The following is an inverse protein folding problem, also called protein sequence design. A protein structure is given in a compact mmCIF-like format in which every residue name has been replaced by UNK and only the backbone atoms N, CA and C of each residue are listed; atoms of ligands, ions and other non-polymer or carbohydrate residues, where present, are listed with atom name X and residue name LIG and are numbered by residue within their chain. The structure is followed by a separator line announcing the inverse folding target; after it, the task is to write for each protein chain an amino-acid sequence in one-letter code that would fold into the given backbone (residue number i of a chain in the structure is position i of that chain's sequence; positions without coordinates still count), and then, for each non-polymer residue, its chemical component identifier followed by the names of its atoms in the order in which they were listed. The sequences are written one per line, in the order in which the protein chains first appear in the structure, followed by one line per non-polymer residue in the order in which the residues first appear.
data_IF_746505059346
#
_entry.id   IF_746505059346
#
_cell.length_a   1.000
_cell.length_b   1.000
_cell.length_c   1.000
_cell.angle_alpha   90.00
_cell.angle_beta   90.00
_cell.angle_gamma   90.00
#
_symmetry.space_group_name_H-M   'P 1'
#
loop_
_entity.id
_entity.type
_entity.pdbx_description
1 polymer ?
#
# COMPACT_ATOMS: atom_id res chain seq x y z
N UNK A 1 62.59 36.70 14.63
CA UNK A 1 61.95 37.76 16.19
C UNK A 1 60.70 36.17 15.78
N UNK A 2 60.41 34.89 16.72
CA UNK A 2 60.30 34.75 18.05
C UNK A 2 58.93 34.61 18.08
N UNK A 3 57.65 33.44 18.88
CA UNK A 3 58.39 32.45 19.12
C UNK A 3 57.13 31.47 19.53
N UNK A 4 57.40 30.10 19.67
CA UNK A 4 56.30 29.26 20.03
C UNK A 4 57.11 29.62 22.18
N UNK A 5 55.77 29.34 22.80
CA UNK A 5 55.78 28.27 23.58
C UNK A 5 54.62 27.26 23.92
N UNK A 6 54.34 26.23 23.75
CA UNK A 6 54.08 24.76 24.76
C UNK A 6 53.33 24.63 25.78
N UNK A 7 52.54 23.33 25.49
CA UNK A 7 52.21 22.37 26.88
C UNK A 7 51.36 23.13 27.96
N UNK A 8 50.30 22.42 28.44
CA UNK A 8 49.91 21.69 29.34
C UNK A 8 49.35 20.34 29.39
N UNK A 9 49.63 18.96 30.34
CA UNK A 9 48.74 17.74 30.38
C UNK A 9 47.59 18.46 31.31
N UNK A 10 46.43 17.28 31.64
CA UNK A 10 46.39 16.53 32.42
C UNK A 10 44.74 15.88 32.00
N UNK A 11 45.29 14.43 32.90
CA UNK A 11 44.15 13.48 32.30
C UNK A 11 43.50 13.45 33.91
N UNK A 12 41.75 13.30 33.60
CA UNK A 12 41.12 12.12 34.34
C UNK A 12 40.21 11.76 33.71
N UNK A 13 39.73 10.27 33.46
CA UNK A 13 39.38 9.24 34.58
C UNK A 13 37.75 9.68 34.92
N UNK A 14 36.73 9.00 34.99
CA UNK A 14 36.32 7.75 33.90
C UNK A 14 34.77 7.22 34.05
N UNK A 15 34.32 6.51 33.87
CA UNK A 15 33.36 5.73 34.01
C UNK A 15 31.41 5.40 33.51
N UNK A 16 31.35 4.41 33.12
CA UNK A 16 29.95 3.98 33.05
C UNK A 16 29.06 4.50 32.13
N UNK A 17 28.36 3.74 31.17
CA UNK A 17 28.55 2.35 30.79
C UNK A 17 28.11 1.83 29.28
N UNK A 18 28.59 1.02 29.03
CA UNK A 18 27.81 0.37 27.67
C UNK A 18 27.53 -1.18 27.89
N UNK A 19 26.17 -1.30 27.81
CA UNK A 19 25.87 -2.82 28.03
C UNK A 19 26.02 -3.55 26.38
N UNK A 20 27.25 -3.83 25.95
CA UNK A 20 27.31 -4.92 25.50
C UNK A 20 26.67 -6.08 25.83
N UNK A 21 25.47 -6.75 24.54
CA UNK A 21 25.28 -8.01 24.75
C UNK A 21 25.99 -8.98 23.95
N UNK A 22 27.05 -9.91 24.04
CA UNK A 22 27.67 -10.75 23.47
C UNK A 22 26.60 -12.23 23.95
N UNK A 23 26.67 -12.85 22.66
CA UNK A 23 26.28 -14.06 22.84
C UNK A 23 27.23 -14.95 22.46
N UNK A 24 27.74 -16.07 23.33
CA UNK A 24 29.14 -17.11 22.97
C UNK A 24 27.72 -18.18 22.87
N UNK A 25 28.45 -18.97 21.95
CA UNK A 25 27.97 -20.53 21.81
C UNK A 25 28.36 -21.66 22.51
N UNK A 26 27.50 -22.96 22.39
CA UNK A 26 27.25 -23.81 22.59
C UNK A 26 27.56 -25.27 21.45
N UNK A 27 28.18 -25.89 21.39
CA UNK A 27 29.19 -27.01 20.38
C UNK A 27 28.08 -28.07 20.80
N UNK A 28 27.84 -29.33 19.79
CA UNK A 28 28.74 -30.02 18.79
C UNK A 28 28.39 -30.82 18.02
N UNK A 29 29.00 -31.32 16.89
CA UNK A 29 29.14 -32.55 16.23
C UNK A 29 28.04 -33.51 15.37
N UNK A 30 28.08 -33.16 14.40
CA UNK A 30 28.52 -34.44 13.41
C UNK A 30 28.00 -33.94 12.34
N UNK A 31 29.65 -34.92 11.69
CA UNK A 31 30.15 -34.43 10.22
C UNK A 31 29.83 -36.06 9.39
N UNK A 32 29.15 -35.79 8.16
CA UNK A 32 29.33 -36.85 7.06
C UNK A 32 29.95 -36.17 5.76
N UNK A 33 30.34 -36.41 4.86
CA UNK A 33 31.36 -36.18 3.73
C UNK A 33 30.53 -35.66 2.32
N UNK A 34 31.03 -35.37 1.70
CA UNK A 34 31.05 -34.78 -0.04
C UNK A 34 31.05 -35.92 -0.19
N UNK A 35 30.18 -36.36 -1.78
CA UNK A 35 30.25 -36.81 -3.20
C UNK A 35 29.49 -36.31 -3.83
N UNK A 36 30.68 -36.28 -4.87
CA UNK A 36 29.79 -35.69 -6.32
C UNK A 36 29.11 -36.82 -7.41
N UNK A 37 28.18 -36.67 -7.98
CA UNK A 37 27.91 -36.93 -9.26
C UNK A 37 26.95 -36.90 -9.69
N UNK A 38 26.12 -36.56 -10.85
CA UNK A 38 26.18 -36.00 -12.00
C UNK A 38 24.71 -37.20 -12.77
N UNK A 39 24.23 -36.69 -13.72
CA UNK A 39 23.04 -37.23 -14.76
C UNK A 39 21.94 -37.59 -14.42
N UNK A 40 21.02 -36.46 -14.83
CA UNK A 40 20.60 -36.63 -16.06
C UNK A 40 19.11 -37.20 -16.51
N UNK A 41 17.96 -36.21 -16.91
CA UNK A 41 16.96 -36.73 -17.92
C UNK A 41 15.48 -37.76 -17.80
N UNK A 42 14.56 -36.78 -17.63
CA UNK A 42 13.43 -37.33 -18.16
C UNK A 42 12.08 -38.36 -17.52
N UNK A 43 10.83 -37.47 -17.94
CA UNK A 43 9.59 -38.53 -18.39
C UNK A 43 9.24 -39.33 -17.55
N UNK A 44 8.52 -39.46 -17.04
CA UNK A 44 6.97 -40.37 -17.78
C UNK A 44 5.23 -39.71 -16.51
N UNK A 45 4.53 -39.76 -17.33
CA UNK A 45 3.13 -39.38 -17.07
C UNK A 45 2.28 -40.35 -17.07
N UNK A 46 1.21 -40.55 -15.75
CA UNK A 46 -0.06 -41.36 -15.45
C UNK A 46 -0.67 -42.64 -15.60
N UNK A 47 -1.09 -43.65 -15.74
CA UNK A 47 -2.50 -43.13 -15.01
C UNK A 47 -3.07 -43.96 -13.94
N UNK A 48 -4.26 -43.73 -13.59
CA UNK A 48 -5.53 -44.43 -12.49
C UNK A 48 -6.00 -45.29 -13.54
N UNK A 49 -6.67 -46.44 -11.98
CA UNK A 49 -7.93 -47.05 -12.80
C UNK A 49 -8.61 -47.50 -11.41
N UNK A 50 -10.13 -48.08 -11.78
CA UNK A 50 -11.53 -48.05 -10.46
C UNK A 50 -11.28 -49.41 -10.26
N UNK A 51 -12.22 -49.39 -8.89
CA UNK A 51 -13.29 -50.21 -8.88
C UNK A 51 -13.65 -50.83 -7.75
N UNK A 52 -14.55 -50.42 -6.82
CA UNK A 52 -16.03 -50.95 -6.63
C UNK A 52 -16.69 -52.29 -5.20
N UNK A 53 -17.26 -52.11 -4.70
CA UNK A 53 -18.08 -53.23 -4.16
C UNK A 53 -17.21 -54.13 -3.02
N UNK A 54 -18.33 -54.21 -1.82
CA UNK A 54 -19.58 -54.59 -1.71
C UNK A 54 -19.39 -54.78 -0.05
N UNK A 55 -20.67 -54.32 0.45
CA UNK A 55 -21.48 -54.51 1.72
C UNK A 55 -21.78 -56.31 2.12
N UNK A 56 -21.79 -56.72 3.72
CA UNK A 56 -22.92 -57.04 3.63
C UNK A 56 -23.90 -56.96 5.01
N UNK A 57 -25.08 -57.24 5.20
CA UNK A 57 -26.18 -57.07 6.36
C UNK A 57 -26.12 -58.84 7.22
N UNK A 58 -26.11 -59.25 8.32
CA UNK A 58 -27.44 -58.87 9.04
C UNK A 58 -27.40 -59.64 10.19
N UNK A 59 -28.80 -59.62 10.89
CA UNK A 59 -28.96 -60.43 12.11
C UNK A 59 -28.07 -60.59 13.77
N UNK A 60 -29.28 -60.44 14.67
CA UNK A 60 -30.69 -60.69 14.90
C UNK A 60 -30.83 -60.95 16.55
N UNK A 61 -32.13 -60.73 16.85
CA UNK A 61 -32.51 -61.07 18.33
C UNK A 61 -32.39 -60.72 19.64
N UNK A 62 -32.91 -60.92 20.71
CA UNK A 62 -34.43 -60.35 20.98
C UNK A 62 -34.52 -60.88 22.53
N UNK A 63 -35.50 -60.04 23.41
CA UNK A 63 -36.06 -60.28 24.59
C UNK A 63 -35.95 -60.33 25.66
N UNK A 64 -36.17 -59.36 26.49
CA UNK A 64 -36.96 -59.21 27.87
C UNK A 64 -36.57 -59.41 29.28
N UNK A 65 -37.79 -59.60 30.41
CA UNK A 65 -37.13 -58.48 31.41
C UNK A 65 -37.58 -58.48 32.31
N UNK A 66 -37.33 -58.67 33.75
CA UNK A 66 -38.01 -58.94 35.01
C UNK A 66 -37.80 -57.26 36.03
N UNK A 67 -39.23 -56.97 36.25
CA UNK A 67 -39.39 -55.87 37.60
C UNK A 67 -39.45 -56.47 38.81
N UNK A 68 -39.15 -55.24 39.91
CA UNK A 68 -39.74 -55.62 41.13
C UNK A 68 -39.60 -54.48 41.98
N UNK A 69 -40.03 -53.92 42.88
CA UNK A 69 -41.34 -52.96 43.12
C UNK A 69 -40.29 -52.11 44.60
N UNK A 70 -40.96 -51.10 44.81
CA UNK A 70 -40.93 -49.89 46.16
C UNK A 70 -40.40 -50.39 47.07
N UNK A 71 -39.96 -49.47 48.18
CA UNK A 71 -40.49 -48.04 49.13
C UNK A 71 -39.37 -47.94 50.16
N UNK A 72 -39.62 -46.96 50.33
CA UNK A 72 -39.36 -45.95 51.95
C UNK A 72 -38.12 -45.28 52.11
N UNK A 73 -38.63 -44.04 52.41
CA UNK A 73 -37.82 -43.21 53.89
C UNK A 73 -36.93 -42.28 54.23
N UNK A 74 -37.02 -41.32 53.82
CA UNK A 74 -36.49 -39.74 54.69
C UNK A 74 -34.83 -39.71 54.86
N UNK A 75 -34.14 -38.76 55.16
CA UNK A 75 -34.17 -37.18 55.65
C UNK A 75 -33.45 -36.15 54.78
N UNK A 76 -33.56 -35.19 54.57
CA UNK A 76 -32.41 -33.77 54.46
C UNK A 76 -31.24 -34.10 54.23
N UNK A 77 -30.97 -33.27 53.52
CA UNK A 77 -29.52 -32.16 52.59
C UNK A 77 -29.89 -31.02 52.20
N UNK A 78 -30.04 -29.76 52.21
CA UNK A 78 -29.91 -28.63 51.90
C UNK A 78 -28.54 -28.46 51.81
N UNK A 79 -28.71 -28.36 49.98
CA UNK A 79 -27.64 -27.86 49.50
C UNK A 79 -28.07 -26.80 48.59
N UNK A 80 -28.02 -25.45 48.55
CA UNK A 80 -27.70 -24.22 47.73
C UNK A 80 -26.86 -24.70 46.57
N UNK A 81 -28.14 -24.56 45.17
CA UNK A 81 -27.25 -24.62 44.12
C UNK A 81 -26.91 -23.46 44.45
N UNK A 82 -25.24 -22.96 43.76
CA UNK A 82 -24.78 -22.00 43.55
C UNK A 82 -25.51 -21.68 42.37
N UNK A 83 -26.51 -20.62 41.98
CA UNK A 83 -26.22 -19.69 40.85
C UNK A 83 -25.28 -19.60 39.88
N UNK A 84 -24.54 -19.89 38.96
CA UNK A 84 -23.86 -19.43 37.81
C UNK A 84 -24.67 -18.25 37.62
N UNK A 85 -24.33 -17.22 37.69
CA UNK A 85 -24.72 -15.62 36.74
C UNK A 85 -23.45 -15.14 37.12
N UNK A 86 -22.88 -15.87 36.26
CA UNK A 86 -21.80 -14.70 35.29
C UNK A 86 -22.65 -14.40 34.03
N UNK A 87 -23.24 -13.55 34.33
CA UNK A 87 -23.33 -12.47 33.15
C UNK A 87 -21.97 -11.78 32.70
N UNK A 88 -21.30 -12.02 31.68
CA UNK A 88 -20.36 -11.40 31.39
C UNK A 88 -20.77 -9.89 31.44
N UNK A 89 -20.46 -8.92 32.22
CA UNK A 89 -21.10 -7.25 31.85
C UNK A 89 -20.22 -7.34 30.41
N UNK A 90 -20.88 -7.48 29.67
CA UNK A 90 -20.64 -6.25 28.19
C UNK A 90 -19.78 -4.99 28.53
N UNK A 91 -18.44 -5.01 28.18
CA UNK A 91 -18.06 -3.81 28.86
C UNK A 91 -18.73 -2.39 27.26
N UNK A 92 -18.99 -1.83 27.77
CA UNK A 92 -20.19 -1.07 27.17
C UNK A 92 -19.18 -0.14 25.82
N UNK A 93 -18.73 -1.09 25.13
CA UNK A 93 -18.07 -0.42 23.89
C UNK A 93 -16.96 -1.59 23.43
N UNK A 94 -16.62 -1.45 22.19
CA UNK A 94 -16.00 -2.21 20.88
C UNK A 94 -14.99 -2.97 21.92
N UNK A 95 -14.36 -4.00 21.42
CA UNK A 95 -13.02 -4.70 22.50
C UNK A 95 -12.00 -3.99 21.56
N UNK A 96 -12.02 -4.05 19.91
CA UNK A 96 -11.25 -3.21 19.04
C UNK A 96 -11.57 -1.81 18.20
N UNK A 97 -10.87 -1.34 18.54
CA UNK A 97 -11.47 0.25 17.74
C UNK A 97 -10.06 0.19 16.10
N UNK A 98 -10.37 -0.17 15.30
CA UNK A 98 -9.99 -0.36 13.63
C UNK A 98 -10.08 0.99 13.37
N UNK A 99 -8.53 2.34 13.13
CA UNK A 99 -8.44 2.92 12.18
C UNK A 99 -8.20 3.14 10.97
N UNK A 100 -9.17 3.47 10.12
CA UNK A 100 -9.02 3.23 8.58
C UNK A 100 -9.44 4.67 8.15
N UNK A 101 -8.86 5.13 6.27
CA UNK A 101 -9.31 5.40 5.52
C UNK A 101 -10.53 5.31 4.91
N UNK A 102 -11.33 6.80 4.46
CA UNK A 102 -12.81 6.73 4.12
C UNK A 102 -13.12 5.89 2.82
N UNK A 103 -11.76 5.93 1.99
CA UNK A 103 -11.96 5.64 0.74
C UNK A 103 -12.66 4.29 0.24
N UNK A 104 -13.44 3.87 -0.54
CA UNK A 104 -13.72 2.39 -0.58
C UNK A 104 -13.12 1.38 -0.71
N UNK A 105 -11.81 1.31 -1.52
CA UNK A 105 -10.99 0.13 -1.13
C UNK A 105 -10.21 0.29 0.16
N UNK A 106 -9.71 1.64 1.15
CA UNK A 106 -9.61 1.79 2.45
C UNK A 106 -10.43 0.50 3.46
N UNK A 107 -11.88 0.85 3.35
CA UNK A 107 -12.85 0.20 3.83
C UNK A 107 -12.77 -1.13 3.12
N UNK A 108 -12.65 -1.45 2.01
CA UNK A 108 -12.49 -3.03 2.20
C UNK A 108 -11.68 -3.78 2.65
N UNK A 109 -10.38 -3.02 2.73
CA UNK A 109 -9.35 -3.64 3.60
C UNK A 109 -9.23 -3.66 5.08
N UNK A 110 -10.33 -2.33 5.51
CA UNK A 110 -10.68 -2.69 6.91
C UNK A 110 -11.78 -3.80 7.67
N UNK A 111 -12.69 -4.05 6.49
CA UNK A 111 -12.97 -5.17 6.84
C UNK A 111 -12.58 -6.90 6.25
N UNK A 112 -12.09 -6.75 5.45
CA UNK A 112 -11.00 -8.18 5.30
C UNK A 112 -10.38 -8.20 7.09
N UNK A 113 -9.91 -7.17 7.56
CA UNK A 113 -9.00 -7.13 8.80
C UNK A 113 -9.66 -7.58 10.18
N UNK A 114 -11.46 -7.51 9.66
CA UNK A 114 -12.19 -7.36 10.57
C UNK A 114 -12.64 -8.65 10.51
N UNK A 115 -12.95 -8.75 9.47
CA UNK A 115 -13.37 -10.36 8.94
C UNK A 115 -12.11 -11.40 9.49
N UNK A 116 -10.94 -11.34 9.05
CA UNK A 116 -10.16 -12.06 9.55
C UNK A 116 -9.98 -12.11 11.08
N UNK A 117 -10.10 -11.19 11.70
CA UNK A 117 -9.83 -11.23 13.51
C UNK A 117 -11.52 -11.96 13.91
N UNK A 118 -12.37 -12.15 13.82
CA UNK A 118 -13.37 -12.59 13.81
C UNK A 118 -13.18 -14.43 13.71
N UNK A 119 -12.74 -14.31 12.46
CA UNK A 119 -12.28 -15.81 11.74
C UNK A 119 -11.21 -16.40 13.15
N UNK A 120 -10.42 -15.61 13.91
CA UNK A 120 -9.20 -16.24 14.29
C UNK A 120 -9.22 -15.99 16.19
N UNK A 121 -10.58 -15.27 16.09
CA UNK A 121 -11.25 -14.99 17.87
C UNK A 121 -12.30 -14.91 17.97
N UNK A 122 -13.16 -15.83 19.06
CA UNK A 122 -14.86 -16.14 18.88
C UNK A 122 -15.15 -15.00 19.27
N UNK A 123 -14.58 -14.19 20.30
CA UNK A 123 -14.85 -13.18 21.26
C UNK A 123 -15.03 -11.62 20.25
N UNK A 124 -13.96 -11.84 19.29
CA UNK A 124 -14.19 -10.92 17.78
C UNK A 124 -15.07 -11.21 16.81
N UNK A 125 -15.95 -12.05 16.71
CA UNK A 125 -16.71 -12.75 15.73
C UNK A 125 -18.17 -12.04 15.67
N UNK A 126 -18.51 -11.20 16.74
CA UNK A 126 -19.63 -10.03 16.71
C UNK A 126 -19.37 -8.79 15.92
N UNK A 127 -20.15 -8.43 15.49
CA UNK A 127 -19.98 -7.46 14.30
C UNK A 127 -19.33 -6.42 14.72
N UNK A 128 -20.06 -5.99 16.12
CA UNK A 128 -19.97 -4.73 17.42
C UNK A 128 -18.33 -4.62 17.98
N UNK A 129 -17.62 -6.13 17.79
CA UNK A 129 -16.89 -6.13 19.04
C UNK A 129 -15.43 -5.53 18.19
N UNK A 130 -15.22 -5.20 16.87
CA UNK A 130 -14.25 -4.12 16.22
C UNK A 130 -15.16 -3.38 15.41
N UNK A 131 -14.82 -2.02 15.98
CA UNK A 131 -15.08 -0.69 15.69
C UNK A 131 -14.30 -0.31 14.44
N UNK A 132 -15.09 -0.05 13.27
CA UNK A 132 -14.36 0.88 12.35
C UNK A 132 -14.70 2.37 12.18
N UNK A 133 -12.91 2.31 12.76
CA UNK A 133 -13.07 4.23 12.53
C UNK A 133 -12.28 4.88 11.56
N UNK A 134 -13.89 5.88 10.60
CA UNK A 134 -13.37 6.45 9.33
C UNK A 134 -12.45 7.79 9.75
N UNK A 135 -11.39 7.72 9.38
CA UNK A 135 -10.45 8.85 9.92
C UNK A 135 -10.23 10.04 8.25
N UNK A 136 -10.67 10.61 8.12
CA UNK A 136 -10.69 11.42 7.00
C UNK A 136 -9.06 12.06 6.76
N UNK A 137 -8.23 11.71 5.85
CA UNK A 137 -6.58 12.08 5.87
C UNK A 137 -6.48 13.53 4.76
N UNK A 138 -5.63 14.09 4.87
CA UNK A 138 -5.11 15.57 4.20
C UNK A 138 -4.91 14.95 2.62
N UNK A 139 -4.43 13.91 2.06
CA UNK A 139 -4.86 13.15 1.38
C UNK A 139 -5.67 12.94 0.44
N UNK A 140 -6.87 12.90 1.24
CA UNK A 140 -8.43 12.29 0.35
C UNK A 140 -9.33 13.74 0.35
N UNK A 141 -8.90 14.94 0.86
CA UNK A 141 -9.30 16.48 0.87
C UNK A 141 -9.00 17.07 -0.29
N UNK A 142 -7.35 16.85 -0.49
CA UNK A 142 -6.79 17.63 -1.24
C UNK A 142 -6.45 17.14 -2.93
N UNK A 143 -7.04 16.99 -3.75
CA UNK A 143 -7.12 16.24 -5.20
C UNK A 143 -6.77 16.95 -6.30
N UNK A 144 -6.61 18.40 -6.02
CA UNK A 144 -6.21 19.14 -6.90
C UNK A 144 -4.64 19.21 -6.70
N UNK A 145 -3.62 19.12 -5.92
CA UNK A 145 -2.35 19.08 -5.49
C UNK A 145 -1.71 18.14 -5.84
N UNK A 146 -0.40 17.64 -6.89
CA UNK A 146 0.18 16.63 -7.35
C UNK A 146 0.69 15.87 -5.96
N UNK A 147 1.01 15.10 -6.29
CA UNK A 147 1.95 14.01 -4.77
C UNK A 147 3.24 14.50 -4.23
N UNK A 148 3.62 15.23 -5.55
CA UNK A 148 4.92 16.12 -5.63
C UNK A 148 4.60 17.47 -4.33
N UNK A 149 3.84 17.92 -4.33
CA UNK A 149 3.18 19.16 -3.95
C UNK A 149 3.33 19.33 -2.47
N UNK A 150 2.50 18.02 -1.76
CA UNK A 150 2.08 17.92 -0.95
C UNK A 150 3.10 17.65 -0.07
N UNK A 151 3.97 18.80 0.41
CA UNK A 151 5.20 18.40 1.31
C UNK A 151 5.23 18.03 2.58
N UNK A 152 5.79 16.56 2.97
CA UNK A 152 5.74 15.72 4.47
C UNK A 152 5.42 14.05 3.97
N UNK A 153 6.42 13.87 4.58
CA UNK A 153 6.38 12.41 5.03
C UNK A 153 4.70 11.44 5.86
N UNK A 154 3.88 10.37 5.21
CA UNK A 154 2.64 10.45 5.21
C UNK A 154 1.72 10.88 5.10
N UNK A 155 1.73 11.52 3.79
CA UNK A 155 0.25 12.24 3.39
C UNK A 155 -0.98 11.35 3.60
N UNK A 156 -1.15 10.00 3.97
CA UNK A 156 -2.27 9.19 3.71
C UNK A 156 -2.49 8.61 5.48
N UNK A 157 -1.13 8.69 5.89
CA UNK A 157 -0.47 7.89 7.07
C UNK A 157 -1.27 8.81 8.55
N UNK A 158 -0.91 10.29 8.22
CA UNK A 158 -0.84 11.37 9.52
C UNK A 158 -1.85 11.23 10.57
N UNK A 159 -3.02 11.67 9.86
CA UNK A 159 -4.32 11.52 10.64
C UNK A 159 -4.51 10.50 11.64
N UNK A 160 -4.40 8.82 10.29
CA UNK A 160 -4.06 7.51 11.35
C UNK A 160 -3.14 7.60 12.43
N UNK A 161 -1.58 8.01 12.22
CA UNK A 161 -0.55 8.37 13.21
C UNK A 161 -1.10 8.87 14.55
N UNK A 162 -1.71 10.50 13.86
CA UNK A 162 -2.43 10.76 15.09
C UNK A 162 -3.36 10.49 16.19
N UNK A 163 -4.55 9.33 15.19
CA UNK A 163 -5.42 9.33 16.52
C UNK A 163 -4.97 7.73 16.81
N UNK A 164 -3.92 6.84 16.66
CA UNK A 164 -3.18 5.96 16.79
C UNK A 164 -2.55 5.94 18.23
N UNK A 165 -1.29 7.27 17.96
CA UNK A 165 -0.74 8.07 19.38
C UNK A 165 -1.81 8.48 20.21
N UNK A 166 -2.73 9.51 20.01
CA UNK A 166 -3.86 9.80 21.23
C UNK A 166 -4.73 8.64 20.94
N UNK A 167 -4.90 7.23 21.47
CA UNK A 167 -5.66 6.36 21.79
C UNK A 167 -6.67 6.34 21.10
N UNK A 168 -7.21 7.15 20.25
CA UNK A 168 -8.26 6.64 19.68
C UNK A 168 -8.56 5.79 18.49
N UNK A 169 -7.70 5.03 18.33
CA UNK A 169 -7.80 4.26 17.82
C UNK A 169 -6.94 3.10 18.50
N UNK A 170 -7.26 1.44 18.50
CA UNK A 170 -5.82 0.64 19.14
C UNK A 170 -4.71 0.26 18.16
N UNK A 171 -5.42 0.03 16.64
CA UNK A 171 -4.87 -0.18 15.76
C UNK A 171 -5.38 0.60 14.23
N UNK A 172 -4.49 0.67 13.00
CA UNK A 172 -4.78 1.35 11.77
C UNK A 172 -4.40 0.16 11.07
N UNK A 173 -5.37 -0.16 9.28
CA UNK A 173 -5.19 -0.71 8.31
C UNK A 173 -4.47 0.44 7.37
N UNK A 174 -3.97 -0.62 6.76
CA UNK A 174 -3.12 0.32 5.39
C UNK A 174 -2.92 -0.56 4.16
N UNK A 175 -3.34 0.05 3.11
CA UNK A 175 -2.44 -0.36 2.31
C UNK A 175 -0.75 0.02 2.36
N UNK A 176 0.28 -1.30 2.45
CA UNK A 176 1.59 -0.26 3.14
C UNK A 176 2.15 -0.26 2.25
N UNK A 177 2.49 0.13 0.83
CA UNK A 177 2.97 1.05 0.29
C UNK A 177 2.71 2.38 0.51
N UNK A 178 1.61 2.64 1.07
CA UNK A 178 1.29 3.94 1.22
C UNK A 178 2.38 4.58 2.77
N UNK A 179 2.32 3.20 3.53
CA UNK A 179 3.23 3.46 4.36
C UNK A 179 4.55 4.32 4.43
N UNK A 180 4.63 5.34 4.86
CA UNK A 180 6.77 5.89 5.16
C UNK A 180 7.66 4.75 5.38
N UNK A 181 8.27 4.83 5.44
CA UNK A 181 9.54 3.98 5.95
C UNK A 181 10.30 4.05 7.29
N UNK A 182 10.05 5.41 7.70
CA UNK A 182 9.84 5.73 9.35
C UNK A 182 8.61 6.09 9.43
N UNK A 183 8.38 5.02 10.70
CA UNK A 183 7.35 5.14 11.28
C UNK A 183 7.37 6.31 12.53
N UNK A 184 6.20 6.84 12.94
CA UNK A 184 6.20 7.49 14.12
C UNK A 184 6.85 6.40 15.43
N UNK A 185 7.25 7.34 16.28
CA UNK A 185 7.81 6.75 17.56
C UNK A 185 6.66 5.55 18.02
N UNK A 186 7.32 5.18 18.95
CA UNK A 186 6.54 3.77 19.94
C UNK A 186 5.45 3.23 19.03
N UNK A 187 5.47 2.96 17.72
CA UNK A 187 4.68 2.27 16.60
C UNK A 187 5.55 1.23 15.95
N UNK A 188 4.76 0.06 16.00
CA UNK A 188 4.86 -0.98 14.67
C UNK A 188 3.84 -1.31 13.88
N UNK A 189 4.74 -1.84 12.25
CA UNK A 189 3.59 -2.89 11.95
C UNK A 189 3.71 -3.94 12.06
N UNK A 190 2.85 -4.18 13.19
CA UNK A 190 3.17 -5.67 14.17
C UNK A 190 2.52 -6.95 12.89
N UNK A 191 1.89 -6.53 11.87
CA UNK A 191 1.13 -7.94 11.08
C UNK A 191 0.87 -7.32 9.81
N UNK A 192 1.11 -8.23 8.84
CA UNK A 192 0.97 -8.16 7.28
C UNK A 192 0.14 -9.44 6.52
N UNK A 193 -0.78 -9.11 6.27
CA UNK A 193 -1.84 -10.06 5.27
C UNK A 193 -1.34 -10.68 4.61
N UNK A 194 -1.80 -12.18 4.15
CA UNK A 194 -1.40 -12.56 2.93
C UNK A 194 -1.28 -11.71 2.04
N UNK A 195 -0.27 -11.79 1.53
CA UNK A 195 -0.29 -10.15 -0.16
C UNK A 195 -1.12 -11.09 -1.24
N UNK A 196 -1.57 -10.28 -2.05
CA UNK A 196 -2.54 -10.23 -2.62
C UNK A 196 -1.60 -9.87 -3.83
N UNK A 197 -2.07 -9.94 -5.45
CA UNK A 197 -1.25 -9.98 -6.54
C UNK A 197 -0.53 -8.94 -7.11
N UNK A 198 0.89 -8.44 -7.20
CA UNK A 198 1.45 -7.29 -6.85
C UNK A 198 1.70 -6.43 -8.12
N UNK A 199 1.33 -6.80 -9.41
CA UNK A 199 1.38 -6.59 -10.52
C UNK A 199 0.40 -5.55 -10.41
N UNK A 200 0.94 -4.45 -11.61
CA UNK A 200 -0.09 -3.59 -12.35
C UNK A 200 -1.00 -3.55 -13.45
N UNK A 201 -1.74 -3.36 -13.49
CA UNK A 201 -2.60 -3.26 -15.19
C UNK A 201 -2.03 -2.00 -15.38
N UNK A 202 -2.46 -2.38 -16.98
CA UNK A 202 -2.74 -1.40 -17.79
C UNK A 202 -4.61 -1.46 -18.10
N UNK A 203 -5.08 0.10 -18.02
CA UNK A 203 -6.54 -0.10 -18.77
C UNK A 203 -6.63 1.09 -19.87
N UNK A 204 -6.65 0.52 -20.65
CA UNK A 204 -6.90 1.24 -22.42
C UNK A 204 -8.47 1.96 -22.37
N UNK A 205 -8.24 2.87 -22.68
CA UNK A 205 -9.84 3.24 -23.36
C UNK A 205 -9.87 2.70 -24.94
N UNK A 206 -9.44 2.44 -25.36
CA UNK A 206 -9.11 1.81 -26.84
C UNK A 206 -8.49 0.03 -26.58
N UNK A 207 -9.54 -0.59 -27.36
CA UNK A 207 -9.70 -1.87 -26.76
C UNK A 207 -7.92 -2.54 -28.01
N UNK A 208 -7.89 -1.88 -29.07
CA UNK A 208 -6.71 -2.15 -29.76
C UNK A 208 -5.12 -2.01 -28.92
N UNK A 209 -4.95 -1.33 -27.89
CA UNK A 209 -3.80 -1.01 -27.12
C UNK A 209 -3.46 -1.62 -25.71
N UNK A 210 -3.00 -3.15 -26.18
CA UNK A 210 -2.95 -3.97 -24.95
C UNK A 210 -1.31 -4.33 -24.53
N UNK A 211 -0.48 -3.56 -24.88
CA UNK A 211 1.08 -3.26 -23.94
C UNK A 211 1.05 -1.72 -24.13
N UNK A 212 1.99 -1.66 -23.82
CA UNK A 212 2.41 0.13 -23.43
C UNK A 212 3.31 0.73 -24.84
N UNK A 213 3.75 -0.33 -25.40
CA UNK A 213 4.44 0.25 -26.79
C UNK A 213 3.32 0.19 -27.89
N UNK A 214 1.90 0.02 -27.60
CA UNK A 214 0.44 -0.04 -28.40
C UNK A 214 0.33 1.31 -28.23
N UNK A 215 0.69 2.35 -27.48
CA UNK A 215 -0.03 3.57 -27.20
C UNK A 215 0.79 4.39 -28.70
N UNK A 216 -0.26 5.38 -29.10
CA UNK A 216 0.71 6.13 -30.61
C UNK A 216 1.00 7.55 -30.08
N UNK A 217 1.83 7.81 -30.92
CA UNK A 217 2.43 9.05 -30.72
C UNK A 217 1.81 10.22 -29.86
N UNK A 218 2.22 11.06 -28.96
CA UNK A 218 1.71 11.84 -28.19
C UNK A 218 0.58 11.60 -27.10
N UNK A 219 -0.05 9.95 -27.30
CA UNK A 219 -1.01 9.93 -26.28
C UNK A 219 -0.83 10.44 -24.96
N UNK A 220 -2.33 10.95 -24.40
CA UNK A 220 -2.02 10.95 -23.13
C UNK A 220 -2.20 10.16 -21.62
N UNK A 221 -1.32 9.60 -20.65
CA UNK A 221 -1.13 8.22 -20.31
C UNK A 221 -1.65 9.19 -18.66
N UNK A 222 -2.76 8.57 -17.73
CA UNK A 222 -3.13 8.93 -16.48
C UNK A 222 -2.14 8.25 -15.25
N UNK A 223 -1.22 8.97 -14.90
CA UNK A 223 -0.71 8.19 -13.91
C UNK A 223 -0.06 9.25 -13.21
N UNK A 224 -0.09 9.47 -11.60
CA UNK A 224 0.58 10.46 -10.33
C UNK A 224 2.24 9.68 -9.80
N UNK A 225 2.26 8.38 -9.93
CA UNK A 225 3.23 8.08 -9.75
C UNK A 225 4.59 7.70 -10.96
N UNK A 226 5.55 8.85 -10.22
CA UNK A 226 6.69 8.73 -10.71
C UNK A 226 7.72 7.53 -11.36
N UNK A 227 6.98 6.42 -10.64
CA UNK A 227 7.86 4.74 -11.10
C UNK A 227 7.03 4.34 -11.80
N UNK A 228 5.84 4.36 -12.05
CA UNK A 228 4.77 3.91 -13.69
C UNK A 228 5.57 4.78 -14.28
N UNK A 229 5.72 6.41 -14.28
CA UNK A 229 5.75 7.40 -15.50
C UNK A 229 7.34 6.57 -16.11
N UNK A 230 8.43 6.65 -15.41
CA UNK A 230 9.79 6.25 -15.80
C UNK A 230 9.87 5.13 -16.38
N UNK A 231 9.58 3.68 -16.31
CA UNK A 231 8.98 2.67 -16.77
C UNK A 231 8.09 2.54 -18.14
N UNK A 232 7.15 3.42 -18.01
CA UNK A 232 6.62 3.88 -18.90
C UNK A 232 6.98 4.40 -20.67
N UNK A 233 7.80 5.53 -19.68
CA UNK A 233 8.71 6.61 -20.63
C UNK A 233 9.97 5.22 -21.46
N UNK A 234 10.90 4.41 -20.56
CA UNK A 234 11.73 3.60 -21.05
C UNK A 234 11.20 2.66 -22.01
N UNK A 235 9.72 2.35 -22.31
CA UNK A 235 9.19 1.57 -23.43
C UNK A 235 8.41 2.16 -24.35
N UNK A 236 7.76 3.41 -24.09
CA UNK A 236 7.55 4.44 -24.88
C UNK A 236 7.63 5.64 -25.39
N UNK A 237 8.74 6.36 -25.49
CA UNK A 237 9.17 7.62 -24.64
C UNK A 237 7.87 8.86 -25.40
N UNK A 238 7.51 8.40 -26.30
CA UNK A 238 6.73 9.71 -27.43
C UNK A 238 4.91 9.36 -26.82
N UNK A 239 5.02 8.61 -25.39
CA UNK A 239 3.68 9.34 -24.55
C UNK A 239 3.87 10.62 -24.06
N UNK A 240 2.88 10.87 -22.90
CA UNK A 240 2.33 12.39 -22.35
C UNK A 240 2.02 11.77 -21.17
N UNK A 241 2.76 11.35 -19.70
CA UNK A 241 2.33 10.76 -18.47
C UNK A 241 1.32 12.21 -17.73
N UNK A 242 0.49 12.51 -17.49
CA UNK A 242 -0.49 13.41 -16.45
C UNK A 242 -0.91 12.96 -15.40
N UNK A 243 -0.50 13.92 -14.96
CA UNK A 243 -1.07 14.02 -13.23
C UNK A 243 -2.54 13.52 -13.16
N UNK A 244 -3.02 12.18 -12.67
CA UNK A 244 -4.10 11.58 -12.92
C UNK A 244 -4.56 11.33 -11.31
N UNK A 245 -4.97 11.57 -10.68
CA UNK A 245 -5.76 11.30 -9.13
C UNK A 245 -7.58 11.09 -9.14
N UNK A 246 -7.47 10.49 -7.64
CA UNK A 246 -9.21 10.37 -7.40
C UNK A 246 -8.90 8.95 -6.77
N UNK A 247 -9.68 8.45 -5.78
CA UNK A 247 -10.14 6.70 -6.02
C UNK A 247 -10.00 6.20 -7.30
N UNK A 248 -9.88 4.67 -7.37
CA UNK A 248 -10.48 4.21 -8.16
C UNK A 248 -11.59 4.34 -8.82
N UNK A 249 -12.59 4.19 -8.74
CA UNK A 249 -13.89 4.87 -9.36
C UNK A 249 -13.65 6.08 -10.19
N UNK A 250 -13.23 7.18 -9.46
CA UNK A 250 -13.00 8.17 -10.13
C UNK A 250 -12.12 8.42 -11.35
N UNK A 251 -11.18 7.80 -11.35
CA UNK A 251 -10.17 7.11 -12.11
C UNK A 251 -10.46 7.02 -13.89
N UNK A 252 -11.54 5.92 -13.39
CA UNK A 252 -12.24 4.49 -14.60
C UNK A 252 -13.07 5.73 -15.24
N UNK A 253 -13.83 6.64 -14.42
CA UNK A 253 -14.98 7.49 -15.17
C UNK A 253 -13.76 8.72 -15.89
N UNK A 254 -12.94 9.51 -15.47
CA UNK A 254 -12.11 10.32 -16.42
C UNK A 254 -11.71 9.48 -17.53
N UNK A 255 -11.06 8.36 -17.49
CA UNK A 255 -10.86 7.50 -18.63
C UNK A 255 -12.07 7.20 -19.45
N UNK A 256 -12.98 6.50 -18.42
CA UNK A 256 -14.25 6.45 -19.99
C UNK A 256 -14.80 7.65 -20.42
N UNK A 257 -14.66 8.69 -19.91
CA UNK A 257 -14.61 10.37 -20.63
C UNK A 257 -14.08 10.97 -21.78
N UNK A 258 -12.63 9.77 -22.04
CA UNK A 258 -11.17 10.32 -22.77
C UNK A 258 -10.53 11.40 -22.26
N UNK A 259 -10.38 11.96 -20.97
CA UNK A 259 -9.35 12.48 -20.57
C UNK A 259 -7.88 12.10 -20.90
N UNK A 260 -7.86 10.58 -20.92
CA UNK A 260 -6.44 10.28 -21.00
C UNK A 260 -7.19 8.72 -21.62
N UNK A 261 -6.18 8.21 -22.54
CA UNK A 261 -6.35 7.12 -23.27
C UNK A 261 -5.62 5.87 -22.87
N UNK A 262 -5.42 6.28 -21.71
CA UNK A 262 -4.93 5.02 -20.52
C UNK A 262 -4.45 5.08 -19.34
N UNK A 263 -4.73 4.56 -18.08
CA UNK A 263 -4.17 4.39 -16.97
C UNK A 263 -4.02 3.19 -16.17
N UNK A 264 -3.20 3.09 -15.17
CA UNK A 264 -2.45 1.85 -14.93
C UNK A 264 -3.00 1.94 -13.30
N UNK A 265 -3.32 1.02 -12.54
CA UNK A 265 -3.62 0.31 -11.07
C UNK A 265 -3.01 -0.72 -10.86
N UNK A 266 -3.03 -0.91 -9.70
CA UNK A 266 -2.55 -1.81 -8.75
C UNK A 266 -3.90 -3.29 -9.32
N UNK A 267 -3.31 -4.37 -9.66
CA UNK A 267 -4.10 -4.98 -10.34
C UNK A 267 -5.26 -5.77 -8.27
N UNK A 268 -4.29 -5.83 -7.04
CA UNK A 268 -4.66 -6.19 -5.95
C UNK A 268 -6.15 -4.83 -5.46
N UNK A 269 -5.87 -3.99 -6.10
CA UNK A 269 -6.43 -3.10 -5.30
C UNK A 269 -8.04 -3.10 -6.47
N UNK A 270 -8.10 -3.77 -8.04
CA UNK A 270 -9.69 -4.07 -8.50
C UNK A 270 -9.72 -5.55 -8.02
N UNK A 271 -9.13 -6.23 -7.97
CA UNK A 271 -9.54 -7.55 -7.06
C UNK A 271 -10.54 -7.41 -5.66
N UNK A 272 -9.86 -6.70 -4.74
CA UNK A 272 -10.81 -6.58 -3.45
C UNK A 272 -11.99 -5.58 -3.72
N UNK A 273 -12.09 -4.94 -4.76
CA UNK A 273 -13.34 -3.98 -5.08
C UNK A 273 -14.36 -4.94 -5.77
N UNK A 274 -13.72 -6.40 -6.67
CA UNK A 274 -14.75 -7.17 -7.73
C UNK A 274 -14.71 -5.95 -9.17
N UNK A 275 -13.55 -5.51 -9.14
CA UNK A 275 -13.23 -4.86 -10.86
C UNK A 275 -12.42 -5.11 -11.66
N UNK A 276 -11.76 -6.67 -11.72
CA UNK A 276 -10.90 -7.02 -12.14
C UNK A 276 -11.37 -6.70 -13.85
N UNK A 277 -12.82 -6.77 -14.37
CA UNK A 277 -13.23 -6.64 -16.01
C UNK A 277 -12.33 -5.74 -16.13
N UNK A 278 -12.24 -4.63 -15.46
CA UNK A 278 -11.38 -2.94 -16.04
C UNK A 278 -10.27 -3.64 -16.30
N UNK A 279 -9.63 -4.53 -16.12
CA UNK A 279 -7.79 -4.49 -16.58
C UNK A 279 -8.11 -5.06 -18.43
N UNK A 280 -6.87 -4.23 -19.14
CA UNK A 280 -6.93 -4.53 -20.20
C UNK A 280 -5.72 -5.71 -20.63
N UNK A 281 -4.72 -5.61 -19.53
CA UNK A 281 -4.00 -6.58 -19.50
C UNK A 281 -3.27 -6.58 -17.94
N UNK A 282 -2.62 -7.28 -17.85
CA UNK A 282 -1.97 -7.54 -16.35
C UNK A 282 -0.87 -7.88 -16.89
N UNK A 283 0.06 -6.37 -16.27
CA UNK A 283 1.58 -6.62 -16.27
C UNK A 283 2.50 -7.35 -15.66
N UNK A 284 3.20 -8.15 -16.46
CA UNK A 284 4.33 -8.93 -15.69
C UNK A 284 5.63 -8.08 -15.28
N UNK A 285 6.33 -8.22 -14.03
CA UNK A 285 7.33 -7.52 -13.57
C UNK A 285 8.22 -6.92 -14.45
N UNK A 286 8.92 -7.77 -15.56
CA UNK A 286 9.92 -7.13 -17.02
C UNK A 286 8.82 -6.02 -17.89
N UNK A 287 7.40 -5.88 -17.49
CA UNK A 287 6.79 -4.86 -18.34
C UNK A 287 7.01 -4.10 -16.80
N UNK A 288 6.67 -4.04 -15.69
CA UNK A 288 6.02 -3.03 -14.94
C UNK A 288 6.42 -3.48 -13.30
N UNK A 289 7.82 -3.41 -13.06
CA UNK A 289 7.99 -3.79 -11.85
C UNK A 289 7.17 -2.85 -10.40
N UNK A 290 6.92 -3.70 -9.74
CA UNK A 290 5.33 -2.87 -8.65
C UNK A 290 6.52 -2.05 -7.92
N UNK A 291 5.22 -0.77 -7.19
CA UNK A 291 5.95 -0.60 -5.76
C UNK A 291 6.65 -1.04 -4.97
N UNK A 292 7.11 -0.76 -4.06
CA UNK A 292 7.39 -1.66 -2.74
C UNK A 292 6.39 -1.71 -1.88
N UNK A 293 6.19 -2.97 -1.48
CA UNK A 293 4.97 -3.35 -0.82
C UNK A 293 3.30 -2.86 -1.40
N UNK A 294 3.51 -3.54 -2.66
CA UNK A 294 1.88 -3.27 -3.38
C UNK A 294 1.16 -4.51 -3.20
N UNK A 295 0.18 -4.62 -3.28
CA UNK A 295 -0.66 -6.05 -2.67
C UNK A 295 -0.52 -6.50 -1.41
N UNK A 296 0.52 -6.04 -0.63
CA UNK A 296 0.14 -6.07 1.24
C UNK A 296 -0.74 -5.16 1.98
N UNK A 297 -1.05 -5.71 2.72
CA UNK A 297 -2.21 -5.08 3.44
C UNK A 297 -1.54 -5.35 5.49
N UNK A 298 -0.38 -4.12 5.58
CA UNK A 298 -0.37 -3.80 7.17
C UNK A 298 -0.97 -3.54 8.46
N UNK A 299 -1.02 -4.07 9.40
CA UNK A 299 -1.30 -3.43 10.31
C UNK A 299 -0.99 -2.58 11.00
N UNK A 300 -0.93 -1.46 11.55
CA UNK A 300 0.20 -0.63 12.68
C UNK A 300 -0.49 -0.78 13.78
N UNK A 301 0.13 -0.58 15.01
CA UNK A 301 -0.09 -0.44 16.19
C UNK A 301 0.87 0.13 17.59
N UNK A 302 0.55 0.32 18.39
CA UNK A 302 1.46 0.82 19.14
C UNK A 302 2.01 -0.07 20.03
N UNK A 303 3.69 0.06 20.40
CA UNK A 303 4.72 -0.99 20.27
C UNK A 303 4.50 -1.30 21.65
N UNK A 304 3.70 -1.35 22.55
CA UNK A 304 3.68 -0.74 23.92
C UNK A 304 2.51 -1.72 24.20
N UNK A 305 1.55 -2.17 23.82
CA UNK A 305 0.06 -2.50 23.83
C UNK A 305 0.13 -3.89 23.46
N UNK A 306 0.29 -4.59 24.36
CA UNK A 306 0.18 -6.44 24.43
C UNK A 306 -0.98 -6.71 24.01
N UNK A 307 -1.57 -6.61 24.73
CA UNK A 307 -3.27 -6.04 24.44
C UNK A 307 -3.77 -6.39 22.88
N UNK A 308 -3.14 -5.68 22.52
CA UNK A 308 -3.58 -5.38 21.05
C UNK A 308 -2.54 -6.11 20.32
N UNK A 309 -1.36 -6.25 20.22
CA UNK A 309 -0.21 -7.33 19.38
C UNK A 309 -0.64 -8.26 19.69
N UNK A 310 -0.83 -9.13 20.79
CA UNK A 310 -1.93 -10.71 21.30
C UNK A 310 -3.18 -11.16 20.48
N UNK A 311 -3.75 -9.86 19.66
CA UNK A 311 -4.61 -10.05 18.81
C UNK A 311 -4.45 -9.90 17.08
N UNK A 312 -3.58 -9.18 16.90
CA UNK A 312 -3.14 -9.06 15.63
C UNK A 312 -1.43 -9.82 15.19
N UNK A 313 -0.75 -10.15 16.22
CA UNK A 313 0.34 -10.55 15.75
C UNK A 313 0.05 -12.22 14.90
N UNK A 314 -0.99 -12.86 15.51
CA UNK A 314 -1.32 -14.32 14.85
C UNK A 314 -1.85 -13.89 13.62
N UNK A 315 -2.63 -12.75 13.30
CA UNK A 315 -3.14 -12.94 11.66
C UNK A 315 -1.52 -12.75 10.47
N UNK A 316 -0.91 -12.53 11.19
CA UNK A 316 0.42 -12.15 10.18
C UNK A 316 0.76 -13.18 9.28
N UNK A 317 1.24 -12.74 8.08
CA UNK A 317 2.00 -13.89 7.30
C UNK A 317 3.33 -13.42 6.83
N UNK A 318 3.91 -14.75 7.50
CA UNK A 318 5.36 -15.09 7.56
C UNK A 318 5.86 -14.57 6.42
N UNK A 319 5.74 -14.80 5.09
CA UNK A 319 6.46 -14.48 3.91
C UNK A 319 5.56 -13.38 3.08
N UNK A 320 4.80 -12.59 3.36
CA UNK A 320 4.42 -11.56 2.83
C UNK A 320 5.23 -10.39 3.88
N UNK A 321 5.56 -10.66 4.80
CA UNK A 321 6.53 -9.90 6.02
C UNK A 321 7.60 -9.30 5.82
N UNK A 322 8.39 -10.65 5.46
CA UNK A 322 9.44 -10.95 5.01
C UNK A 322 10.25 -9.96 3.91
N UNK A 323 9.38 -10.69 2.82
CA UNK A 323 9.39 -9.91 1.63
C UNK A 323 9.28 -8.48 1.60
N UNK A 324 8.23 -7.82 2.40
CA UNK A 324 7.61 -6.34 1.90
C UNK A 324 8.85 -5.87 3.41
N UNK A 325 9.68 -6.65 4.22
CA UNK A 325 10.88 -6.05 5.39
C UNK A 325 11.96 -5.84 4.73
N UNK A 326 12.24 -6.62 3.14
CA UNK A 326 12.84 -6.36 2.37
C UNK A 326 13.16 -5.42 1.77
N UNK A 327 12.06 -5.11 0.74
CA UNK A 327 11.72 -4.27 -0.09
C UNK A 327 11.35 -2.55 0.79
N UNK A 328 11.52 -2.62 1.97
CA UNK A 328 11.29 -0.99 2.60
C UNK A 328 12.52 -0.76 3.32
N UNK A 329 13.24 -2.31 3.51
CA UNK A 329 14.95 -1.88 3.71
C UNK A 329 15.75 -1.73 2.32
N UNK A 330 15.28 -1.65 1.04
CA UNK A 330 15.65 -1.44 -0.15
C UNK A 330 15.31 -0.38 -0.35
N UNK A 331 13.92 0.32 -0.10
CA UNK A 331 13.38 1.44 0.00
C UNK A 331 14.08 2.54 0.81
N UNK A 332 14.44 2.34 2.19
CA UNK A 332 14.92 3.21 2.90
C UNK A 332 16.49 3.69 2.69
N UNK A 333 16.91 2.65 2.22
CA UNK A 333 18.21 2.85 1.84
C UNK A 333 18.73 3.51 0.28
N UNK A 334 18.06 3.80 -0.01
CA UNK A 334 17.62 4.60 -1.55
C UNK A 334 16.82 5.97 -1.00
N UNK A 335 16.68 6.21 -0.02
CA UNK A 335 15.70 7.63 0.95
C UNK A 335 14.70 7.56 0.02
N UNK A 336 13.68 6.71 -0.67
CA UNK A 336 12.90 6.68 -1.19
C UNK A 336 11.31 7.24 -0.52
N UNK A 337 10.63 7.01 -1.53
CA UNK A 337 9.20 7.44 -1.00
C UNK A 337 8.44 6.88 -1.79
N UNK A 338 6.95 7.23 -1.90
CA UNK A 338 5.95 7.24 -2.49
C UNK A 338 6.03 8.22 -3.87
N UNK A 339 6.59 8.91 -4.01
CA UNK A 339 6.94 10.22 -4.91
C UNK A 339 8.38 9.79 -5.57
N UNK A 340 9.30 8.52 -5.32
CA UNK A 340 10.43 8.41 -6.46
C UNK A 340 10.35 7.30 -7.50
N UNK A 341 10.57 7.54 -7.96
CA UNK A 341 10.55 6.36 -9.57
C UNK A 341 11.91 5.40 -8.90
N UNK A 342 11.02 4.88 -8.03
CA UNK A 342 11.98 3.30 -7.65
C UNK A 342 10.71 2.21 -7.55
N UNK A 343 11.11 1.12 -8.00
CA UNK A 343 10.63 -0.39 -7.66
C UNK A 343 11.62 -0.91 -7.21
N UNK A 344 10.54 -1.79 -6.60
CA UNK A 344 11.12 -3.26 -5.88
C UNK A 344 9.95 -4.24 -5.57
N UNK A 345 10.41 -5.40 -5.53
CA UNK A 345 9.31 -6.94 -5.03
C UNK A 345 10.22 -7.72 -4.98
N UNK A 346 10.00 -8.47 -3.25
CA UNK A 346 10.84 -9.18 -3.19
C UNK A 346 9.60 -10.44 -2.98
N UNK A 347 9.74 -11.90 -3.01
CA UNK A 347 9.01 -12.78 -2.83
C UNK A 347 9.87 -14.08 -2.08
N UNK A 348 9.11 -14.65 -1.32
CA UNK A 348 9.97 -15.64 -0.65
C UNK A 348 9.60 -16.92 -1.51
N UNK A 349 10.30 -17.70 -2.15
CA UNK A 349 10.51 -18.94 -3.20
C UNK A 349 11.08 -19.94 -2.33
N UNK A 350 10.60 -21.11 -2.18
CA UNK A 350 11.59 -22.23 -1.55
C UNK A 350 12.06 -22.12 -0.14
N UNK A 351 11.57 -20.97 0.59
CA UNK A 351 12.50 -20.82 1.64
C UNK A 351 13.57 -19.95 1.20
N UNK A 352 13.72 -19.00 0.51
CA UNK A 352 14.68 -18.36 -0.62
C UNK A 352 13.71 -17.17 -0.49
N UNK A 353 14.32 -15.82 0.06
CA UNK A 353 14.10 -14.32 -0.48
C UNK A 353 14.61 -14.19 -1.17
N UNK A 354 13.92 -13.81 -2.80
CA UNK A 354 13.92 -13.09 -3.91
C UNK A 354 13.56 -12.01 -3.70
N UNK A 355 14.44 -10.90 -4.13
CA UNK A 355 14.60 -9.39 -4.28
C UNK A 355 14.85 -8.68 -5.84
N UNK A 356 13.72 -8.10 -6.56
CA UNK A 356 14.11 -7.09 -7.85
C UNK A 356 13.96 -5.59 -7.32
N UNK A 357 15.08 -5.05 -7.84
CA UNK A 357 14.51 -3.32 -7.47
C UNK A 357 15.22 -2.98 -8.48
N UNK A 358 14.74 -1.69 -8.68
CA UNK A 358 15.23 -0.42 -9.85
C UNK A 358 15.19 1.08 -9.33
N UNK A 359 15.73 1.60 -9.90
CA UNK A 359 16.05 3.14 -9.86
C UNK A 359 15.89 4.03 -11.33
N UNK A 360 14.79 4.39 -11.62
CA UNK A 360 14.85 5.32 -13.32
C UNK A 360 14.97 6.16 -12.81
N UNK A 361 15.85 7.33 -14.15
CA UNK A 361 15.69 8.84 -14.26
C UNK A 361 14.22 8.54 -14.29
N UNK A 362 13.54 10.09 -14.15
CA UNK A 362 12.04 10.30 -14.77
C UNK A 362 11.78 10.59 -15.99
N UNK A 363 12.65 10.48 -16.96
CA UNK A 363 12.31 10.61 -18.28
C UNK A 363 12.34 9.04 -18.57
N UNK A 364 13.14 7.91 -17.73
CA UNK A 364 12.70 6.76 -18.50
C UNK A 364 14.00 6.39 -19.11
N UNK A 365 15.15 7.36 -19.47
CA UNK A 365 16.17 7.23 -20.21
C UNK A 365 17.17 6.25 -19.35
N UNK A 366 17.28 6.70 -18.68
CA UNK A 366 18.31 5.52 -17.80
C UNK A 366 17.27 4.89 -16.33
N UNK A 367 18.31 3.74 -16.60
CA UNK A 367 17.21 2.32 -14.82
C UNK A 367 18.52 1.57 -14.54
N UNK A 368 18.84 2.04 -13.26
CA UNK A 368 19.65 0.81 -12.47
C UNK A 368 19.03 -0.11 -12.04
N UNK A 369 19.06 -1.41 -12.22
CA UNK A 369 18.49 -2.83 -11.80
C UNK A 369 18.92 -3.44 -10.79
N UNK A 370 18.87 -4.03 -9.80
CA UNK A 370 19.24 -5.05 -8.80
C UNK A 370 18.78 -6.41 -8.50
N UNK A 371 19.19 -7.16 -8.80
CA UNK A 371 18.59 -8.53 -8.08
C UNK A 371 19.58 -9.38 -6.89
N UNK A 372 18.74 -9.84 -5.46
CA UNK A 372 19.81 -10.50 -4.76
C UNK A 372 18.63 -11.67 -4.74
N UNK A 373 19.42 -12.57 -3.72
CA UNK A 373 18.66 -14.07 -3.35
C UNK A 373 19.21 -14.27 -1.93
N UNK A 374 18.80 -14.68 -1.00
CA UNK A 374 19.17 -15.35 0.49
C UNK A 374 17.97 -15.41 1.48
N UNK A 375 18.48 -15.60 2.74
CA UNK A 375 17.82 -16.42 3.60
C UNK A 375 16.88 -15.31 4.06
N UNK A 376 15.52 -16.06 4.23
CA UNK A 376 14.41 -15.27 4.76
C UNK A 376 14.50 -14.69 6.10
N UNK A 377 15.96 -14.99 6.74
CA UNK A 377 16.37 -14.39 8.40
C UNK A 377 17.11 -12.86 7.46
N UNK A 378 17.25 -12.82 6.53
CA UNK A 378 18.42 -11.93 6.20
C UNK A 378 17.90 -10.60 5.24
N UNK A 379 16.32 -10.69 5.26
CA UNK A 379 15.13 -9.75 4.72
C UNK A 379 15.77 -8.38 4.58
N UNK A 380 16.03 -7.82 5.71
CA UNK A 380 17.17 -6.00 5.97
C UNK A 380 18.44 -6.06 5.31
N UNK A 381 18.88 -6.97 5.34
CA UNK A 381 20.58 -6.90 5.07
C UNK A 381 20.07 -6.83 3.47
N UNK A 382 19.41 -7.88 2.97
CA UNK A 382 19.80 -8.12 1.64
C UNK A 382 18.92 -6.71 0.78
N UNK A 383 18.24 -6.46 1.73
CA UNK A 383 17.38 -5.30 0.58
C UNK A 383 18.35 -3.93 0.89
N UNK A 384 19.22 -3.61 2.45
CA UNK A 384 19.83 -2.23 2.31
C UNK A 384 21.05 -2.66 1.47
N UNK A 385 21.75 -3.73 1.05
CA UNK A 385 22.99 -4.09 0.42
C UNK A 385 22.32 -3.84 -1.29
N UNK A 386 21.08 -4.22 -1.26
CA UNK A 386 20.58 -3.92 -2.97
C UNK A 386 20.43 -2.16 -2.92
N UNK A 387 20.15 -1.77 -1.97
CA UNK A 387 19.68 -0.57 -2.31
C UNK A 387 21.13 0.34 -1.95
N UNK A 388 21.99 -0.47 -1.38
CA UNK A 388 23.27 0.82 -1.69
C UNK A 388 24.12 0.48 -2.92
N UNK A 389 23.93 -1.16 -3.51
CA UNK A 389 24.81 -1.07 -4.42
C UNK A 389 24.17 -0.51 -5.18
N UNK A 390 22.82 0.03 -5.78
CA UNK A 390 22.15 1.01 -7.20
C UNK A 390 22.55 2.50 -6.51
N UNK A 391 22.54 2.99 -5.31
CA UNK A 391 23.20 4.08 -4.74
C UNK A 391 24.85 4.27 -5.25
N UNK A 392 25.37 3.65 -5.32
CA UNK A 392 26.89 3.48 -5.03
C UNK A 392 26.93 3.72 -7.17
N UNK A 393 26.50 2.75 -7.80
CA UNK A 393 26.42 2.26 -9.26
C UNK A 393 25.81 4.15 -9.60
N UNK A 394 24.73 4.45 -9.57
CA UNK A 394 24.14 5.31 -9.92
C UNK A 394 24.63 6.75 -9.85
N UNK A 395 25.40 7.09 -8.66
CA UNK A 395 26.19 8.03 -8.02
C UNK A 395 24.93 9.29 -7.56
N UNK A 396 25.83 10.07 -6.89
CA UNK A 396 24.85 10.84 -5.91
C UNK A 396 24.27 12.11 -6.82
N UNK A 397 25.44 12.49 -8.00
CA UNK A 397 24.57 13.31 -9.29
C UNK A 397 23.05 12.95 -9.35
N UNK A 398 23.08 11.74 -10.18
CA UNK A 398 21.76 10.88 -10.36
C UNK A 398 21.07 11.42 -8.96
N UNK A 399 20.95 11.03 -7.84
CA UNK A 399 19.70 10.98 -6.96
C UNK A 399 19.62 12.40 -6.21
N UNK A 400 20.62 13.79 -6.86
CA UNK A 400 20.35 14.91 -6.84
C UNK A 400 18.95 15.30 -7.84
N UNK A 401 19.84 14.57 -9.13
CA UNK A 401 18.73 15.42 -10.27
C UNK A 401 17.41 14.59 -10.43
N UNK A 402 17.29 13.60 -9.78
CA UNK A 402 16.13 12.86 -9.34
C UNK A 402 15.37 13.70 -8.36
N UNK A 403 15.98 14.50 -7.07
CA UNK A 403 15.49 14.69 -6.14
C UNK A 403 14.65 16.57 -6.40
N UNK A 404 15.66 17.08 -7.43
CA UNK A 404 15.29 18.32 -8.26
C UNK A 404 14.01 18.33 -9.38
N UNK A 405 14.20 17.01 -9.83
CA UNK A 405 13.07 16.54 -10.96
C UNK A 405 11.67 16.71 -9.92
N UNK A 406 11.55 15.66 -8.76
CA UNK A 406 10.54 15.57 -8.29
C UNK A 406 10.15 16.82 -7.52
N UNK A 407 10.98 17.83 -6.68
CA UNK A 407 10.62 19.01 -6.62
C UNK A 407 10.25 20.11 -7.74
N UNK A 408 10.55 20.09 -8.70
CA UNK A 408 9.87 20.99 -10.04
C UNK A 408 8.63 20.36 -10.38
N UNK A 409 8.62 18.85 -10.82
CA UNK A 409 7.20 18.30 -10.49
C UNK A 409 6.22 18.70 -9.46
N UNK A 410 6.79 18.58 -8.16
CA UNK A 410 6.26 19.27 -7.07
C UNK A 410 6.02 21.08 -6.71
N UNK A 411 6.37 21.49 -7.91
CA UNK A 411 5.99 22.92 -8.13
C UNK A 411 5.21 23.41 -9.37
N UNK A 412 5.20 22.85 -10.37
CA UNK A 412 4.51 22.56 -11.54
C UNK A 412 2.84 22.09 -11.57
N UNK A 413 2.67 21.90 -10.49
CA UNK A 413 1.23 21.58 -10.21
C UNK A 413 0.48 22.37 -9.15
N UNK A 414 1.46 23.66 -8.45
CA UNK A 414 0.99 24.00 -7.26
C UNK A 414 0.09 25.52 -8.00
N UNK A 415 0.68 25.66 -9.23
CA UNK A 415 0.18 26.84 -9.66
C UNK A 415 -1.13 26.32 -10.41
N UNK A 416 -1.99 27.63 -8.95
CA UNK A 416 -3.43 27.77 -9.94
C UNK A 416 -4.07 27.88 -11.17
N UNK A 417 -4.91 26.58 -11.70
CA UNK A 417 -5.26 26.52 -12.72
C UNK A 417 -6.06 28.11 -13.05
N UNK A 418 -5.53 28.36 -14.51
CA UNK A 418 -6.00 29.60 -14.79
C UNK A 418 -7.35 30.23 -14.48
N UNK A 419 -7.62 31.27 -13.89
CA UNK A 419 -8.64 32.14 -12.91
C UNK A 419 -9.32 32.16 -14.36
N UNK A 420 -10.50 31.46 -14.67
CA UNK A 420 -11.86 31.53 -15.17
C UNK A 420 -12.10 33.07 -15.39
N UNK A 421 -12.17 34.22 -16.38
CA UNK A 421 -12.22 35.63 -16.29
C UNK A 421 -13.77 35.49 -15.47
N UNK A 422 -13.80 36.03 -14.20
CA UNK A 422 -15.11 36.43 -13.66
C UNK A 422 -15.49 37.60 -14.22
N UNK A 423 -16.70 37.48 -14.69
CA UNK A 423 -17.88 38.22 -15.56
C UNK A 423 -18.20 39.11 -14.12
N UNK A 424 -17.87 39.81 -14.05
CA UNK A 424 -18.16 40.96 -13.08
C UNK A 424 -19.07 41.83 -13.72
N UNK A 425 -20.77 41.33 -13.54
CA UNK A 425 -22.22 41.88 -13.20
C UNK A 425 -21.72 43.19 -12.65
N UNK A 426 -21.55 44.19 -13.53
CA UNK A 426 -21.25 45.64 -12.56
C UNK A 426 -23.44 46.19 -12.64
N UNK A 427 -23.49 45.78 -11.55
CA UNK A 427 -24.88 46.47 -10.77
C UNK A 427 -24.73 47.86 -10.45
N UNK A 428 -24.21 48.98 -11.41
CA UNK A 428 -23.86 50.38 -11.02
C UNK A 428 -25.56 50.82 -11.30
N UNK A 429 -25.82 51.47 -9.81
CA UNK A 429 -27.18 52.42 -10.09
C UNK A 429 -26.50 53.30 -10.92
N UNK A 430 -27.69 53.99 -11.42
CA UNK A 430 -28.17 55.12 -12.43
C UNK A 430 -28.12 56.27 -11.44
N UNK A 431 -27.25 57.37 -11.23
CA UNK A 431 -27.17 59.17 -11.05
C UNK A 431 -27.31 59.88 -12.41
N UNK A 432 -28.58 60.39 -12.51
CA UNK A 432 -28.64 61.26 -13.33
C UNK A 432 -27.96 62.53 -13.14
N UNK A 433 -27.33 63.04 -14.15
CA UNK A 433 -27.00 64.42 -14.35
C UNK A 433 -26.68 65.37 -15.39
N UNK A 434 -27.62 66.36 -16.17
CA UNK A 434 -27.34 66.64 -17.36
C UNK A 434 -26.07 67.21 -17.78
N UNK A 435 -25.88 67.05 -19.42
CA UNK A 435 -24.89 67.79 -19.96
C UNK A 435 -24.74 67.49 -21.40
N UNK A 436 -25.24 67.97 -22.62
CA UNK A 436 -24.89 68.26 -23.38
C UNK A 436 -23.71 67.62 -24.33
N UNK A 437 -24.05 67.28 -25.83
CA UNK A 437 -23.12 66.79 -27.11
C UNK A 437 -22.30 67.56 -27.42
N UNK A 438 -21.28 67.19 -28.10
CA UNK A 438 -21.53 66.03 -29.21
C UNK A 438 -20.55 64.60 -30.25
N UNK A 439 -21.04 64.47 -31.17
CA UNK A 439 -20.23 63.64 -31.83
C UNK A 439 -18.87 63.81 -32.46
N UNK A 440 -18.11 62.95 -32.61
CA UNK A 440 -17.43 62.69 -34.18
C UNK A 440 -17.12 61.69 -34.58
N UNK A 441 -17.55 60.94 -35.47
CA UNK A 441 -17.16 59.75 -36.66
C UNK A 441 -15.75 60.69 -37.48
N UNK A 442 -14.64 59.91 -38.43
CA UNK A 442 -14.80 58.47 -38.18
C UNK A 442 -13.31 58.00 -38.31
N UNK A 443 -13.01 56.99 -38.87
CA UNK A 443 -12.19 56.19 -39.52
C UNK A 443 -11.13 55.21 -39.31
N UNK A 444 -11.11 53.80 -39.83
CA UNK A 444 -10.56 53.01 -40.44
C UNK A 444 -9.15 52.11 -40.09
N UNK A 445 -8.86 50.86 -40.13
CA UNK A 445 -7.95 50.07 -40.27
C UNK A 445 -7.36 49.51 -38.66
N UNK A 446 -7.11 48.07 -38.86
CA UNK A 446 -7.25 47.05 -40.01
C UNK A 446 -7.08 45.70 -38.65
N UNK A 447 -7.27 44.50 -39.12
CA UNK A 447 -6.60 42.77 -39.08
C UNK A 447 -6.70 42.52 -37.95
N UNK A 448 -7.02 41.27 -37.41
CA UNK A 448 -7.46 40.16 -38.01
C UNK A 448 -8.35 39.09 -37.09
N UNK A 449 -9.06 38.55 -38.15
CA UNK A 449 -9.63 36.60 -38.02
C UNK A 449 -9.86 36.36 -36.19
N UNK A 450 -10.91 36.23 -36.14
CA UNK A 450 -11.84 34.66 -36.10
C UNK A 450 -13.30 34.65 -35.87
N UNK A 451 -14.03 33.94 -35.97
CA UNK A 451 -15.09 34.12 -36.16
C UNK A 451 -15.16 32.77 -35.17
N UNK A 452 -15.61 32.55 -34.16
CA UNK A 452 -17.08 31.74 -33.30
C UNK A 452 -18.19 31.87 -34.32
N UNK A 453 -18.48 30.82 -34.76
CA UNK A 453 -20.07 30.14 -34.65
C UNK A 453 -20.58 30.01 -33.14
N UNK A 454 -21.37 30.42 -32.95
CA UNK A 454 -22.56 30.12 -32.16
C UNK A 454 -23.34 28.47 -32.38
N UNK A 455 -22.92 27.72 -31.25
CA UNK A 455 -23.99 26.15 -31.32
C UNK A 455 -25.27 26.80 -30.40
N UNK A 456 -26.14 26.81 -31.41
CA UNK A 456 -27.77 26.62 -31.16
C UNK A 456 -27.88 25.56 -30.86
N UNK A 457 -28.39 25.32 -29.22
CA UNK A 457 -29.53 24.46 -28.91
C UNK A 457 -30.42 24.87 -29.10
N UNK A 458 -31.76 23.93 -29.42
CA UNK A 458 -33.18 23.90 -29.27
C UNK A 458 -33.95 23.12 -30.46
N UNK A 459 -34.29 22.03 -29.49
CA UNK A 459 -35.57 20.92 -30.15
C UNK A 459 -35.85 20.70 -31.58
N UNK A 460 -35.93 19.45 -31.99
CA UNK A 460 -36.73 18.14 -31.93
C UNK A 460 -36.53 16.91 -31.65
#
# INVERSE_FOLDING_TARGET
MASRPSNMKVAAAGCCGALVWTIAPHSKSNGFAVMRGAETMADRALPATHTHHSRPAAQGGALAPVACTLVGGVMVGAATRPSRRSVARHAEGPLLTLGTRGSPLALAQAYEAKRRLGEAFEELAADEAVEVRIISTTGDQRLEISLAEIGGKGLFTRELDVALASKEVDFCVHSTKDVPTELIPDTELCTMLPREDTRDVLISGDPAITSIEDFPDGSLIGTASLRRQAQIYSKNPNVKCVNFRGNVQTRLRKLQGGDVKGTFLAYAGLKRMSMEEHATKVLEWDEMLPAIAQGAISFQCRSDDDRVLNYLKPLSHADTFQAVTCERAFLAALDGNCKTPIAGQARVIDGQLVLKGLVASPDGQTIYRVEREGAVSDAVAIGTDAGAEIRKEAGEEFFQKMQDYVQEVAAANTTPACKKPSVQFLTGSVAFSSGSLPVPEPVRAAQMVSQCLPLEVVRQ
#
